data_IF_339566724590
#
_entry.id   IF_339566724590
#
_cell.length_a   1.000
_cell.length_b   1.000
_cell.length_c   1.000
_cell.angle_alpha   90.00
_cell.angle_beta   90.00
_cell.angle_gamma   90.00
#
_symmetry.space_group_name_H-M   'P 1'
#
loop_
_entity.id
_entity.type
_entity.pdbx_description
1 polymer ?
#
# COMPACT_ATOMS: atom_id res chain seq x y z
N UNK A 1 12.11 15.26 -57.06
CA UNK A 1 10.75 14.14 -56.11
C UNK A 1 12.33 14.23 -55.55
N UNK A 2 11.37 14.91 -54.16
CA UNK A 2 10.86 13.95 -52.53
C UNK A 2 12.22 13.57 -51.70
N UNK A 3 13.15 14.15 -51.43
CA UNK A 3 14.20 13.67 -50.65
C UNK A 3 13.58 14.53 -49.04
N UNK A 4 12.76 14.85 -48.69
CA UNK A 4 12.57 15.76 -47.79
C UNK A 4 11.57 15.22 -46.75
N UNK A 5 10.96 14.36 -47.36
CA UNK A 5 9.55 13.40 -46.54
C UNK A 5 10.09 11.79 -45.59
N UNK A 6 11.10 12.09 -45.54
CA UNK A 6 11.65 10.55 -44.91
C UNK A 6 12.09 10.85 -43.12
N UNK A 7 12.82 12.34 -42.99
CA UNK A 7 13.36 12.45 -41.49
C UNK A 7 12.15 12.28 -40.77
N UNK A 8 10.85 12.45 -40.44
CA UNK A 8 9.70 12.94 -39.71
C UNK A 8 9.28 11.84 -39.03
N UNK A 9 9.56 10.18 -39.74
CA UNK A 9 8.59 8.87 -39.40
C UNK A 9 9.80 8.28 -38.05
N UNK A 10 10.98 9.03 -38.49
CA UNK A 10 12.11 8.27 -37.46
C UNK A 10 12.25 9.03 -35.84
N UNK A 11 11.81 9.66 -36.03
CA UNK A 11 11.75 10.45 -34.60
C UNK A 11 10.49 10.33 -33.45
N UNK A 12 9.74 9.75 -34.18
CA UNK A 12 8.15 9.52 -33.12
C UNK A 12 8.71 7.65 -32.39
N UNK A 13 9.28 6.86 -33.30
CA UNK A 13 9.59 6.10 -32.87
C UNK A 13 10.65 5.81 -31.68
N UNK A 14 11.43 6.67 -31.06
CA UNK A 14 12.50 6.32 -30.05
C UNK A 14 11.76 7.25 -28.57
N UNK A 15 10.92 8.18 -29.16
CA UNK A 15 10.27 8.79 -27.53
C UNK A 15 9.78 7.72 -26.57
N UNK A 16 9.00 6.42 -27.65
CA UNK A 16 8.32 5.79 -26.99
C UNK A 16 8.48 4.69 -25.96
N UNK A 17 9.79 4.30 -25.82
CA UNK A 17 10.82 3.73 -25.11
C UNK A 17 11.38 3.87 -23.74
N UNK A 18 10.94 5.08 -22.77
CA UNK A 18 11.38 5.42 -21.97
C UNK A 18 9.98 5.44 -20.96
N UNK A 19 8.83 5.05 -21.01
CA UNK A 19 7.91 4.95 -20.52
C UNK A 19 7.31 3.31 -20.07
N UNK A 20 8.08 2.64 -19.96
CA UNK A 20 8.68 1.14 -19.56
C UNK A 20 9.09 0.70 -18.50
N UNK A 21 10.12 1.71 -18.51
CA UNK A 21 10.99 1.79 -16.90
C UNK A 21 10.56 1.27 -15.84
N UNK A 22 8.93 1.50 -16.03
CA UNK A 22 8.66 1.62 -14.33
C UNK A 22 7.80 0.73 -13.98
N UNK A 23 8.01 -0.97 -14.37
CA UNK A 23 7.81 -2.29 -14.06
C UNK A 23 8.77 -2.62 -13.16
N UNK A 24 8.87 -1.98 -11.92
CA UNK A 24 9.40 -3.11 -10.93
C UNK A 24 8.47 -4.28 -11.06
N UNK A 25 8.11 -5.55 -11.54
CA UNK A 25 7.97 -6.81 -11.98
C UNK A 25 9.39 -7.40 -10.33
N UNK A 26 9.00 -6.99 -9.28
CA UNK A 26 9.29 -8.01 -8.09
C UNK A 26 8.19 -8.31 -7.52
N UNK A 27 8.27 -9.54 -8.76
CA UNK A 27 7.77 -11.26 -8.57
C UNK A 27 9.26 -12.03 -7.38
N UNK A 28 9.29 -10.84 -6.28
CA UNK A 28 9.62 -11.79 -5.24
C UNK A 28 9.14 -11.03 -4.12
N UNK A 29 7.90 -12.08 -4.09
CA UNK A 29 7.10 -12.24 -3.10
C UNK A 29 7.99 -12.87 -1.70
N UNK A 30 8.42 -11.55 -0.95
CA UNK A 30 8.98 -11.52 -0.08
C UNK A 30 8.02 -12.63 1.21
N UNK A 31 8.29 -14.26 1.14
CA UNK A 31 7.84 -14.72 2.64
C UNK A 31 7.87 -13.83 3.52
N UNK A 32 6.27 -13.00 3.34
CA UNK A 32 6.41 -12.27 5.13
C UNK A 32 6.36 -13.56 6.07
N UNK A 33 7.85 -13.35 6.56
CA UNK A 33 8.07 -14.38 7.65
C UNK A 33 6.07 -14.38 8.36
N UNK A 34 5.50 -15.24 8.84
CA UNK A 34 4.81 -15.88 9.19
C UNK A 34 4.77 -14.60 10.82
N UNK A 35 4.24 -13.24 10.70
CA UNK A 35 4.06 -12.47 11.58
C UNK A 35 4.06 -13.02 13.21
N UNK A 36 5.14 -13.53 13.89
CA UNK A 36 4.80 -14.11 14.53
C UNK A 36 3.60 -13.56 15.57
N UNK A 37 2.62 -14.42 15.86
CA UNK A 37 1.53 -14.09 16.72
C UNK A 37 1.99 -13.52 18.19
N UNK A 38 1.65 -12.47 18.64
CA UNK A 38 2.35 -11.61 19.50
C UNK A 38 1.27 -12.19 20.74
N UNK A 39 1.61 -12.41 21.90
CA UNK A 39 0.69 -12.73 22.92
C UNK A 39 -0.06 -11.42 23.85
N UNK A 40 -1.03 -11.31 23.75
CA UNK A 40 -1.90 -10.33 24.28
C UNK A 40 -1.67 -9.83 25.35
N UNK A 41 -1.65 -8.73 26.59
CA UNK A 41 -1.42 -8.41 27.61
C UNK A 41 -3.07 -9.26 28.39
N UNK A 42 -3.20 -9.77 29.45
CA UNK A 42 -4.45 -10.73 29.85
C UNK A 42 -5.67 -10.02 29.96
N UNK A 43 -5.87 -8.60 30.36
CA UNK A 43 -6.92 -7.81 29.87
C UNK A 43 -7.66 -7.21 28.59
N UNK A 44 -6.31 -7.35 27.35
CA UNK A 44 -6.88 -7.55 26.45
C UNK A 44 -7.56 -9.07 25.41
N UNK A 45 -6.48 -9.61 25.88
CA UNK A 45 -6.69 -11.14 26.05
C UNK A 45 -8.68 -11.67 26.38
N UNK A 46 -8.78 -10.95 27.35
CA UNK A 46 -10.03 -11.30 28.12
C UNK A 46 -10.93 -10.51 27.51
N UNK A 47 -11.12 -9.20 26.98
CA UNK A 47 -11.75 -8.34 26.08
C UNK A 47 -12.26 -8.60 24.39
N UNK A 48 -10.97 -9.49 23.92
CA UNK A 48 -10.97 -10.03 22.83
C UNK A 48 -10.60 -8.57 21.42
N UNK A 49 -10.40 -7.50 21.84
CA UNK A 49 -10.60 -6.50 21.39
C UNK A 49 -9.38 -5.24 21.20
N UNK A 50 -8.76 -5.05 20.55
CA UNK A 50 -7.86 -3.38 20.16
C UNK A 50 -8.70 -2.39 20.83
N UNK A 51 -8.75 -1.29 21.30
CA UNK A 51 -9.11 -0.18 20.88
C UNK A 51 -8.03 0.72 21.30
N UNK A 52 -8.15 1.99 20.48
CA UNK A 52 -7.03 2.93 20.28
C UNK A 52 -7.79 3.74 19.22
N UNK A 53 -7.59 4.88 19.62
CA UNK A 53 -7.53 6.88 19.65
C UNK A 53 -6.66 6.95 18.04
N UNK A 54 -7.79 8.06 17.08
CA UNK A 54 -7.18 7.77 16.17
C UNK A 54 -8.15 9.61 15.90
N UNK A 55 -7.24 10.71 15.37
CA UNK A 55 -7.53 11.73 15.31
C UNK A 55 -7.99 11.91 12.98
N UNK A 56 -9.08 11.56 13.14
CA UNK A 56 -9.62 11.36 11.61
C UNK A 56 -9.89 12.60 11.26
N UNK A 57 -8.52 12.83 10.56
CA UNK A 57 -8.49 13.93 9.59
C UNK A 57 -7.28 14.28 8.79
N UNK A 58 -6.39 14.09 9.18
CA UNK A 58 -4.77 14.01 8.78
C UNK A 58 -4.77 12.59 7.33
N UNK A 59 -4.99 12.92 6.30
CA UNK A 59 -4.97 11.90 5.12
C UNK A 59 -2.39 12.03 4.89
N UNK A 60 -1.82 11.29 4.98
CA UNK A 60 -2.24 9.82 4.72
C UNK A 60 -2.20 8.57 5.69
N UNK A 61 -2.02 8.87 7.06
CA UNK A 61 -1.85 8.46 8.34
C UNK A 61 -3.28 7.91 8.83
N UNK A 62 -4.68 9.20 8.77
CA UNK A 62 -5.74 8.74 9.60
C UNK A 62 -7.03 9.82 9.06
N UNK A 63 -7.37 8.80 8.43
CA UNK A 63 -8.71 9.44 7.45
C UNK A 63 -9.84 8.98 7.39
N UNK A 64 -11.00 9.46 6.81
CA UNK A 64 -12.11 8.70 6.66
C UNK A 64 -12.45 8.16 5.11
N UNK A 65 -12.00 7.09 4.63
CA UNK A 65 -12.28 6.62 3.55
C UNK A 65 -13.59 6.61 2.77
N UNK A 66 -13.78 6.13 1.42
CA UNK A 66 -14.67 6.59 0.45
C UNK A 66 -16.14 5.50 0.87
N UNK A 67 -15.96 4.94 1.98
CA UNK A 67 -17.09 4.08 1.96
C UNK A 67 -17.49 4.82 3.88
N UNK A 68 -16.88 5.14 4.21
CA UNK A 68 -16.80 6.24 5.71
C UNK A 68 -16.02 5.31 6.35
N UNK A 69 -15.51 4.52 6.80
CA UNK A 69 -14.56 3.22 7.53
C UNK A 69 -13.34 4.47 7.54
N UNK A 70 -12.47 4.03 8.48
CA UNK A 70 -11.29 5.09 8.85
C UNK A 70 -10.07 4.16 7.58
N UNK A 71 -9.83 4.96 7.49
CA UNK A 71 -8.31 4.37 6.29
C UNK A 71 -7.03 5.34 6.74
N UNK A 72 -5.97 4.74 6.36
CA UNK A 72 -4.56 5.32 6.48
C UNK A 72 -3.25 4.27 7.05
N UNK A 73 -2.39 4.79 7.47
CA UNK A 73 -1.54 3.94 8.08
C UNK A 73 -1.73 3.72 9.23
N UNK A 74 -2.46 4.72 10.34
CA UNK A 74 -1.82 4.73 11.89
C UNK A 74 -3.24 3.31 12.28
N UNK A 75 -4.46 2.97 10.80
CA UNK A 75 -5.42 2.54 10.49
C UNK A 75 -5.22 1.07 10.85
N UNK A 76 -3.91 1.03 9.89
CA UNK A 76 -3.72 -0.38 8.75
C UNK A 76 -2.35 -0.99 9.84
N UNK A 77 -1.98 0.02 10.48
CA UNK A 77 -1.23 -0.72 11.98
C UNK A 77 -1.79 -1.19 13.01
N UNK A 78 -2.63 -0.28 13.45
CA UNK A 78 -3.66 -0.71 14.34
C UNK A 78 -4.13 -2.22 13.90
N UNK A 79 -4.95 -2.13 12.62
CA UNK A 79 -5.77 -3.56 12.73
C UNK A 79 -4.30 -4.92 12.37
N UNK A 80 -3.34 -4.52 12.21
CA UNK A 80 -2.38 -5.63 11.63
C UNK A 80 -1.96 -5.97 13.48
N UNK A 81 -1.68 -5.18 14.21
CA UNK A 81 -1.40 -5.12 15.76
C UNK A 81 -2.79 -6.14 16.29
N UNK A 82 -3.56 -5.86 16.36
CA UNK A 82 -5.03 -6.85 16.38
C UNK A 82 -4.62 -8.19 16.06
N UNK A 83 -4.44 -8.15 14.51
CA UNK A 83 -4.51 -9.56 14.20
C UNK A 83 -3.35 -10.36 14.42
N UNK A 84 -2.03 -9.93 14.69
CA UNK A 84 -1.00 -10.54 15.40
C UNK A 84 -1.07 -10.97 16.65
N UNK A 85 -1.92 -10.04 17.76
CA UNK A 85 -2.43 -10.46 18.84
C UNK A 85 -3.65 -11.31 18.98
N UNK A 86 -4.41 -11.99 17.61
CA UNK A 86 -5.35 -12.50 17.80
C UNK A 86 -6.51 -11.94 18.47
N UNK A 87 -6.73 -10.34 18.21
CA UNK A 87 -7.89 -9.72 18.43
C UNK A 87 -8.97 -9.31 17.42
N UNK A 88 -9.61 -8.52 17.81
CA UNK A 88 -10.69 -7.70 16.70
C UNK A 88 -9.84 -6.26 16.71
#
# INVERSE_FOLDING_TARGET
>A
MNARSTSIAAAVLVAASMLTAGCGSSDRGAKVSSATNLTPPPALAKRGTLVFCSDIGYPPLEFAGTNGAPAGADIEIGTELAQRMQLK
#
